data_IF_181894083394
#
_entry.id   IF_181894083394
#
_cell.length_a   1.000
_cell.length_b   1.000
_cell.length_c   1.000
_cell.angle_alpha   90.00
_cell.angle_beta   90.00
_cell.angle_gamma   90.00
#
_symmetry.space_group_name_H-M   'P 1'
#
loop_
_entity.id
_entity.type
_entity.pdbx_description
1 polymer ?
#
# COMPACT_ATOMS: atom_id res chain seq x y z
N UNK A 1 -11.61 -27.99 8.19
CA UNK A 1 -10.33 -28.28 7.80
C UNK A 1 -10.35 -26.94 6.79
N UNK A 2 -9.33 -26.29 6.94
CA UNK A 2 -8.65 -24.70 6.58
C UNK A 2 -7.90 -25.03 5.72
N UNK A 3 -8.22 -24.88 3.97
CA UNK A 3 -7.37 -24.74 2.85
C UNK A 3 -5.74 -24.11 3.26
N UNK A 4 -5.04 -24.99 2.87
CA UNK A 4 -3.46 -24.75 3.52
C UNK A 4 -2.73 -23.50 2.29
N UNK A 5 -3.42 -23.21 1.36
CA UNK A 5 -3.17 -23.06 0.19
C UNK A 5 -3.58 -21.35 0.06
N UNK A 6 -4.46 -21.23 0.75
CA UNK A 6 -5.18 -19.53 1.48
C UNK A 6 -4.08 -19.55 2.79
N UNK A 7 -4.13 -20.08 3.42
CA UNK A 7 -2.92 -19.51 4.41
C UNK A 7 -1.68 -18.96 4.19
N UNK A 8 -0.95 -19.67 3.20
CA UNK A 8 -0.06 -19.31 2.80
C UNK A 8 0.06 -17.78 1.88
N UNK A 9 -0.94 -18.02 1.68
CA UNK A 9 -1.41 -16.41 0.58
C UNK A 9 -1.65 -15.59 1.82
N UNK A 10 -1.94 -15.49 2.98
CA UNK A 10 -2.01 -14.39 3.44
C UNK A 10 -0.89 -14.05 4.20
N UNK A 11 -0.04 -14.70 4.67
CA UNK A 11 1.06 -14.78 5.57
C UNK A 11 1.96 -14.18 4.34
N UNK A 12 2.53 -14.41 3.26
CA UNK A 12 2.68 -13.38 2.29
C UNK A 12 2.87 -12.23 2.11
N UNK A 13 1.13 -11.78 1.86
CA UNK A 13 0.64 -10.31 1.73
C UNK A 13 1.07 -9.84 3.32
N UNK A 14 1.09 -10.45 4.54
CA UNK A 14 1.41 -10.21 5.65
C UNK A 14 3.09 -9.58 5.67
N UNK A 15 3.68 -10.66 5.06
CA UNK A 15 5.00 -10.24 5.32
C UNK A 15 5.66 -8.87 3.87
N UNK A 16 4.79 -8.92 2.57
CA UNK A 16 5.32 -7.96 2.06
C UNK A 16 4.66 -6.92 2.29
N UNK A 17 3.72 -6.87 3.06
CA UNK A 17 3.04 -5.40 4.16
C UNK A 17 4.21 -4.71 4.97
N UNK A 18 4.83 -5.55 5.67
CA UNK A 18 5.80 -5.48 6.86
C UNK A 18 7.13 -4.67 6.58
N UNK A 19 7.37 -5.24 5.18
CA UNK A 19 9.18 -5.20 3.99
C UNK A 19 8.54 -3.50 3.76
N UNK A 20 7.52 -3.18 3.66
CA UNK A 20 7.19 -1.87 3.48
C UNK A 20 6.89 -1.05 4.25
N UNK A 21 7.26 -1.27 6.05
CA UNK A 21 6.49 -0.72 6.67
C UNK A 21 5.51 0.05 7.25
N UNK A 22 4.78 -0.66 6.34
CA UNK A 22 3.39 -1.18 6.80
C UNK A 22 3.10 -1.05 8.35
N UNK A 23 2.55 -0.85 9.14
CA UNK A 23 2.40 -1.25 10.66
C UNK A 23 1.11 -1.00 11.21
N UNK A 24 -0.42 -0.42 10.13
CA UNK A 24 -1.26 -0.81 10.78
C UNK A 24 -2.07 -0.03 9.27
N UNK A 25 -3.49 -1.07 9.84
CA UNK A 25 -4.77 -0.54 8.48
C UNK A 25 -5.75 0.41 8.66
N UNK A 26 -5.79 1.11 7.69
CA UNK A 26 -5.91 0.82 6.46
C UNK A 26 -4.33 1.78 5.89
N UNK A 27 -3.44 1.16 5.09
CA UNK A 27 -2.76 1.93 4.59
C UNK A 27 -3.03 1.77 2.69
N UNK A 28 -2.54 2.77 2.35
CA UNK A 28 -2.27 3.13 0.79
C UNK A 28 -0.86 3.38 0.08
N UNK A 29 -0.17 2.71 -0.31
CA UNK A 29 0.77 2.93 -1.74
C UNK A 29 0.21 3.54 -3.03
N UNK A 30 0.71 4.04 -3.26
CA UNK A 30 0.63 5.43 -4.66
C UNK A 30 1.79 5.04 -5.38
N UNK A 31 2.39 4.67 -6.38
CA UNK A 31 3.57 4.00 -7.22
C UNK A 31 3.13 4.34 -8.65
N UNK A 32 4.30 5.55 -9.18
CA UNK A 32 4.46 5.85 -10.51
C UNK A 32 5.31 4.95 -10.95
N UNK A 33 5.03 3.62 -11.99
CA UNK A 33 5.83 2.58 -12.56
C UNK A 33 6.67 2.97 -13.78
N UNK A 34 6.44 4.50 -14.18
CA UNK A 34 7.39 5.39 -15.00
C UNK A 34 8.81 5.61 -14.80
N UNK A 35 8.46 6.14 -13.44
CA UNK A 35 9.68 7.03 -12.60
C UNK A 35 9.75 6.35 -11.50
N UNK A 36 9.24 5.10 -10.86
CA UNK A 36 9.31 4.36 -9.76
C UNK A 36 9.07 5.05 -8.95
N UNK A 37 8.41 6.30 -8.72
CA UNK A 37 8.20 7.02 -7.23
C UNK A 37 7.06 6.38 -6.74
N UNK A 38 7.36 6.65 -5.28
CA UNK A 38 6.64 6.02 -4.40
C UNK A 38 5.87 6.83 -3.39
N UNK A 39 4.75 6.76 -2.59
CA UNK A 39 4.13 7.50 -1.44
C UNK A 39 3.29 6.38 -1.00
N UNK A 40 3.18 7.05 0.42
CA UNK A 40 2.10 6.38 1.31
C UNK A 40 1.16 7.38 2.03
N UNK A 41 -0.65 6.59 2.02
CA UNK A 41 -1.05 7.14 2.56
C UNK A 41 -1.59 6.41 3.91
N UNK A 42 -1.74 6.83 5.13
CA UNK A 42 -1.68 6.12 6.39
C UNK A 42 -3.10 6.22 7.01
N UNK A 43 -3.59 5.44 7.29
CA UNK A 43 -5.11 5.99 8.30
C UNK A 43 -6.28 5.70 6.73
N UNK A 44 -7.32 5.61 7.21
CA UNK A 44 -8.90 6.13 6.50
C UNK A 44 -9.07 8.01 6.28
N UNK A 45 -8.29 8.14 5.17
CA UNK A 45 -8.07 9.79 5.05
C UNK A 45 -9.12 10.67 3.95
N UNK A 46 -9.54 11.46 3.93
CA UNK A 46 -10.22 12.49 3.26
C UNK A 46 -10.12 12.26 1.55
N UNK A 47 -10.91 12.47 0.85
CA UNK A 47 -10.95 11.72 -0.74
C UNK A 47 -10.01 12.87 -1.18
N UNK A 48 -9.98 14.19 -1.05
CA UNK A 48 -8.93 14.95 -1.31
C UNK A 48 -6.88 14.65 -1.38
N UNK A 49 -7.02 13.98 -0.36
CA UNK A 49 -5.66 13.75 0.20
C UNK A 49 -5.16 12.62 -0.78
N UNK A 50 -6.30 11.55 -1.41
CA UNK A 50 -5.72 11.18 -2.16
C UNK A 50 -5.59 11.65 -3.59
N UNK A 51 -6.12 12.64 -4.46
CA UNK A 51 -5.69 13.05 -5.08
C UNK A 51 -4.46 13.76 -5.09
N UNK A 52 -4.43 14.72 -3.81
CA UNK A 52 -3.20 15.79 -3.62
C UNK A 52 -1.90 14.48 -3.79
N UNK A 53 -2.03 12.96 -3.49
CA UNK A 53 -1.07 11.80 -3.10
C UNK A 53 -0.41 11.66 -4.80
N UNK A 54 -1.68 11.64 -5.45
CA UNK A 54 -1.47 11.18 -6.85
C UNK A 54 -0.66 12.40 -7.99
N UNK A 55 -1.65 13.68 -7.66
CA UNK A 55 -0.65 14.84 -8.15
C UNK A 55 1.18 14.50 -7.45
N UNK A 56 1.06 14.80 -6.65
CA UNK A 56 2.53 14.53 -5.80
C UNK A 56 3.68 13.54 -6.39
N UNK A 57 2.85 12.16 -7.00
CA UNK A 57 4.00 11.12 -6.99
C UNK A 57 4.18 11.57 -8.67
N UNK A 58 3.18 11.79 -9.17
CA UNK A 58 3.06 12.42 -10.43
C UNK A 58 4.15 13.08 -11.19
N UNK A 59 4.10 14.36 -10.63
CA UNK A 59 5.18 15.11 -10.08
C UNK A 59 6.54 15.02 -9.40
N UNK A 60 7.04 13.95 -9.07
CA UNK A 60 8.45 13.20 -8.18
C UNK A 60 9.45 12.92 -9.55
#
# INVERSE_FOLDING_TARGET
>A
MRDPQVGGAFEADAEQARAFDIRGTPTFVVFDPETEAAGTLVGAQPLEWFTDALEQIREA
#
